data_IF_831657984719
#
_entry.id   IF_831657984719
#
_cell.length_a   1.000
_cell.length_b   1.000
_cell.length_c   1.000
_cell.angle_alpha   90.00
_cell.angle_beta   90.00
_cell.angle_gamma   90.00
#
_symmetry.space_group_name_H-M   'P 1'
#
loop_
_entity.id
_entity.type
_entity.pdbx_description
1 polymer ?
#
# COMPACT_ATOMS: atom_id res chain seq x y z
N UNK A 1 18.26 2.76 -5.41
CA UNK A 1 18.28 2.68 -3.68
C UNK A 1 19.28 3.79 -3.20
N UNK A 2 18.73 4.67 -2.37
CA UNK A 2 19.05 5.65 -1.74
C UNK A 2 19.50 4.34 -0.74
N UNK A 3 21.10 4.31 -0.38
CA UNK A 3 21.63 3.57 1.05
C UNK A 3 20.84 4.08 1.84
N UNK A 4 20.30 3.37 2.72
CA UNK A 4 20.22 3.98 4.19
C UNK A 4 20.74 3.04 4.92
N UNK A 5 22.27 3.33 4.50
CA UNK A 5 23.32 2.35 5.44
C UNK A 5 23.92 4.03 6.52
N UNK A 6 23.43 2.85 7.57
CA UNK A 6 24.19 3.61 8.60
C UNK A 6 22.98 4.44 9.46
N UNK A 7 21.58 4.10 9.29
CA UNK A 7 20.53 4.67 10.23
C UNK A 7 20.40 3.30 11.11
N UNK A 8 19.59 3.47 12.12
CA UNK A 8 19.40 2.60 13.05
C UNK A 8 17.99 2.16 12.85
N UNK A 9 17.57 1.08 12.59
CA UNK A 9 15.82 0.52 11.92
C UNK A 9 15.00 1.38 12.65
N UNK A 10 14.57 1.86 13.99
CA UNK A 10 13.77 2.81 14.67
C UNK A 10 13.94 4.19 14.17
N UNK A 11 15.16 4.84 13.81
CA UNK A 11 15.01 5.68 13.21
C UNK A 11 14.76 5.99 11.99
N UNK A 12 14.97 5.02 10.87
CA UNK A 12 13.54 5.10 9.84
C UNK A 12 12.23 4.91 9.56
N UNK A 13 11.96 4.33 10.40
CA UNK A 13 10.43 3.49 10.61
C UNK A 13 9.77 4.71 11.62
N UNK A 14 10.59 5.58 12.41
CA UNK A 14 10.15 6.79 12.93
C UNK A 14 10.21 7.80 11.92
N UNK A 15 10.60 8.16 11.30
CA UNK A 15 10.80 9.12 9.99
C UNK A 15 9.96 9.12 8.75
N UNK A 16 9.18 7.73 8.76
CA UNK A 16 8.53 7.20 7.77
C UNK A 16 7.08 7.48 7.87
N UNK A 17 6.66 7.10 9.35
CA UNK A 17 5.37 7.59 10.00
C UNK A 17 5.43 8.75 10.24
N UNK A 18 6.65 9.79 10.65
CA UNK A 18 6.14 11.06 10.53
C UNK A 18 5.80 11.89 9.40
N UNK A 19 6.56 11.59 8.38
CA UNK A 19 6.11 11.83 7.09
C UNK A 19 4.86 11.61 6.93
N UNK A 20 4.49 10.26 6.61
CA UNK A 20 2.95 9.76 6.99
C UNK A 20 1.82 10.20 7.05
N UNK A 21 2.46 10.73 8.82
CA UNK A 21 1.09 10.67 9.42
C UNK A 21 0.73 12.48 8.74
N UNK A 22 2.07 13.35 8.34
CA UNK A 22 2.02 14.76 7.84
C UNK A 22 1.16 14.55 6.34
N UNK A 23 1.61 13.38 5.56
CA UNK A 23 0.44 13.26 4.21
C UNK A 23 -0.65 12.86 4.28
N UNK A 24 -1.05 11.96 5.78
CA UNK A 24 -2.22 11.87 6.04
C UNK A 24 -3.35 12.96 6.37
N UNK A 25 -2.90 13.74 7.49
CA UNK A 25 -3.45 14.66 7.93
C UNK A 25 -3.23 16.26 7.31
N UNK A 26 -2.29 16.37 6.37
CA UNK A 26 -2.07 17.36 5.72
C UNK A 26 -1.18 17.53 4.36
N UNK A 27 -2.17 16.67 3.48
CA UNK A 27 -1.26 16.36 2.38
C UNK A 27 -0.80 17.61 1.34
N UNK A 28 -1.35 18.76 1.54
CA UNK A 28 -1.31 20.30 0.69
C UNK A 28 -0.20 21.09 1.59
N UNK A 29 0.49 20.23 2.56
CA UNK A 29 1.37 20.71 3.50
C UNK A 29 2.60 20.23 2.87
N UNK A 30 2.46 19.01 1.97
CA UNK A 30 3.68 18.43 1.58
C UNK A 30 4.37 18.23 0.68
N UNK A 31 5.48 19.52 -0.12
CA UNK A 31 5.93 19.83 -0.92
C UNK A 31 7.04 18.65 -1.58
N UNK A 32 7.81 18.04 -1.04
CA UNK A 32 8.78 17.38 -1.63
C UNK A 32 8.28 16.30 -2.16
N UNK A 33 7.17 15.32 -2.48
CA UNK A 33 7.24 14.70 -2.92
C UNK A 33 5.30 14.81 -3.65
N UNK A 34 5.04 14.08 -5.22
CA UNK A 34 3.99 14.54 -5.26
C UNK A 34 2.85 13.38 -4.96
N UNK A 35 1.88 14.56 -4.91
CA UNK A 35 0.85 13.64 -3.83
C UNK A 35 -0.70 13.61 -4.85
N UNK A 36 -1.11 12.86 -4.55
CA UNK A 36 -3.03 12.65 -5.10
C UNK A 36 -3.04 12.69 -6.96
N UNK A 37 -4.31 13.32 -7.08
CA UNK A 37 -4.32 13.09 -8.40
C UNK A 37 -3.63 13.49 -9.31
N UNK A 38 -2.21 14.27 -9.09
CA UNK A 38 -1.08 14.27 -10.00
C UNK A 38 -0.50 13.03 -9.98
N UNK A 39 -0.17 12.91 -8.85
CA UNK A 39 0.75 11.34 -8.29
C UNK A 39 -0.62 10.32 -9.21
N UNK A 40 -1.63 9.94 -8.74
CA UNK A 40 -2.23 8.79 -9.62
C UNK A 40 -2.17 9.31 -11.24
N UNK A 41 -1.97 10.27 -11.97
CA UNK A 41 -1.61 10.26 -13.44
C UNK A 41 -0.71 9.98 -13.91
N UNK A 42 0.71 10.54 -13.37
CA UNK A 42 1.90 10.04 -13.32
C UNK A 42 2.41 8.61 -13.28
N UNK A 43 1.40 8.06 -11.99
CA UNK A 43 1.11 6.34 -11.98
C UNK A 43 0.35 5.57 -12.74
N UNK A 44 -0.41 6.10 -13.72
CA UNK A 44 -0.86 5.90 -15.18
C UNK A 44 -2.02 5.12 -14.56
N UNK A 45 -2.73 5.72 -13.74
CA UNK A 45 -4.19 5.33 -13.16
C UNK A 45 -4.99 5.97 -14.33
N UNK A 46 -5.85 5.17 -14.77
CA UNK A 46 -7.21 6.09 -15.53
C UNK A 46 -7.87 6.62 -14.36
N UNK A 47 -8.56 7.83 -15.61
CA UNK A 47 -9.73 8.81 -14.19
C UNK A 47 -10.75 7.72 -13.95
N UNK A 48 -11.20 6.83 -14.43
CA UNK A 48 -12.67 5.80 -14.68
C UNK A 48 -11.93 5.00 -13.14
N UNK A 49 -11.31 4.57 -12.85
CA UNK A 49 -10.69 3.60 -11.68
C UNK A 49 -10.72 4.41 -10.57
N UNK A 50 -10.55 6.01 -10.65
CA UNK A 50 -10.51 6.54 -9.16
C UNK A 50 -12.13 7.69 -9.03
N UNK A 51 -13.04 7.62 -10.30
CA UNK A 51 -13.87 8.50 -10.16
C UNK A 51 -14.91 8.44 -8.88
N UNK A 52 -15.31 6.80 -8.67
CA UNK A 52 -16.02 6.55 -7.29
C UNK A 52 -15.26 6.66 -6.34
N UNK A 53 -13.92 6.64 -6.05
CA UNK A 53 -13.09 7.06 -5.01
C UNK A 53 -13.32 7.91 -4.03
N UNK A 54 -13.05 8.03 -2.85
CA UNK A 54 -13.21 9.10 -1.95
C UNK A 54 -12.21 10.16 -2.53
N UNK A 55 -12.45 11.10 -2.68
CA UNK A 55 -11.33 12.26 -2.58
C UNK A 55 -10.50 12.46 -1.41
N UNK A 56 -10.46 11.89 -0.53
CA UNK A 56 -9.99 11.70 0.52
C UNK A 56 -9.04 10.69 0.44
N UNK A 57 -9.58 9.26 -0.12
CA UNK A 57 -8.57 8.47 -0.48
C UNK A 57 -7.02 8.89 -1.38
N UNK A 58 -7.70 9.72 -2.66
CA UNK A 58 -6.69 9.80 -3.48
C UNK A 58 -5.89 10.89 -2.91
N UNK A 59 -6.17 11.95 -2.09
CA UNK A 59 -5.09 13.08 -1.82
C UNK A 59 -4.16 12.75 -1.20
N UNK A 60 -4.10 11.84 -0.85
CA UNK A 60 -2.90 11.24 -0.04
C UNK A 60 -2.07 10.16 -0.43
N UNK A 61 -2.47 9.99 -1.98
CA UNK A 61 -1.72 8.85 -2.79
C UNK A 61 -0.50 9.06 -2.95
N UNK A 62 0.83 8.60 -2.67
CA UNK A 62 1.96 8.90 -2.93
C UNK A 62 2.73 7.39 -3.66
N UNK A 63 1.81 6.68 -4.25
CA UNK A 63 2.28 5.62 -5.05
C UNK A 63 3.15 5.89 -6.33
N UNK A 64 4.06 4.91 -7.08
CA UNK A 64 4.74 5.11 -7.50
C UNK A 64 4.47 4.58 -9.08
N UNK A 65 3.54 3.56 -9.54
CA UNK A 65 2.72 3.68 -10.58
C UNK A 65 1.59 2.43 -10.35
N UNK A 66 0.71 2.39 -11.36
CA UNK A 66 -0.55 1.76 -11.06
C UNK A 66 -0.50 -0.12 -11.19
N UNK A 67 0.19 -0.49 -10.14
CA UNK A 67 0.46 -2.08 -9.99
C UNK A 67 -0.95 -3.17 -10.27
N UNK A 68 -2.12 -2.84 -10.77
CA UNK A 68 -3.39 -2.69 -11.13
C UNK A 68 -3.40 -3.54 -12.88
N UNK A 69 -2.13 -2.74 -13.75
CA UNK A 69 -1.87 -3.53 -14.74
C UNK A 69 -1.22 -4.77 -15.05
N UNK A 70 -0.78 -5.64 -13.94
CA UNK A 70 -1.02 -7.13 -13.94
C UNK A 70 -1.91 -7.58 -14.18
N UNK A 71 -2.63 -6.84 -13.85
CA UNK A 71 -4.43 -7.69 -13.40
C UNK A 71 -4.07 -8.97 -13.29
N UNK A 72 -3.74 -9.59 -12.22
CA UNK A 72 -3.43 -10.74 -11.16
C UNK A 72 -4.58 -11.12 -10.17
N UNK A 73 -5.54 -9.49 -9.67
CA UNK A 73 -6.19 -10.26 -8.76
C UNK A 73 -7.32 -10.89 -9.47
N UNK A 74 -8.07 -11.37 -8.50
CA UNK A 74 -9.70 -12.32 -8.99
C UNK A 74 -10.27 -12.28 -8.25
N UNK A 75 -11.38 -12.19 -8.91
CA UNK A 75 -13.10 -12.64 -7.75
C UNK A 75 -12.93 -13.40 -6.84
N UNK A 76 -13.03 -13.04 -5.96
CA UNK A 76 -13.08 -14.20 -4.56
C UNK A 76 -11.48 -13.78 -3.68
N UNK A 77 -10.76 -13.82 -4.40
CA UNK A 77 -9.10 -13.40 -3.93
C UNK A 77 -9.20 -13.16 -2.60
N UNK A 78 -8.95 -13.76 -1.39
CA UNK A 78 -7.66 -12.96 -0.56
C UNK A 78 -6.38 -12.47 -0.85
N UNK A 79 -6.71 -10.77 -0.60
CA UNK A 79 -5.79 -9.95 -0.84
C UNK A 79 -4.77 -9.17 0.35
N UNK A 80 -3.92 -8.86 0.39
CA UNK A 80 -2.93 -8.20 1.19
C UNK A 80 -2.31 -6.88 0.66
N UNK A 81 -2.85 -5.90 1.11
CA UNK A 81 -2.06 -4.52 0.38
C UNK A 81 -1.13 -3.97 1.19
N UNK A 82 0.28 -3.77 1.44
CA UNK A 82 1.16 -3.47 2.14
C UNK A 82 1.56 -2.18 2.16
N UNK A 83 1.35 -1.33 2.68
CA UNK A 83 1.48 0.30 3.16
C UNK A 83 0.06 0.72 2.49
N UNK A 84 -0.90 0.52 2.91
CA UNK A 84 -2.05 0.80 2.37
C UNK A 84 -2.66 2.15 2.32
N UNK A 85 -1.70 2.87 3.17
CA UNK A 85 -1.95 4.06 3.09
C UNK A 85 -3.41 4.48 3.74
N UNK A 86 -3.83 6.09 3.02
CA UNK A 86 -5.17 6.74 2.97
C UNK A 86 -6.36 5.23 1.99
N UNK A 87 -5.90 4.71 1.18
CA UNK A 87 -6.42 3.50 0.73
C UNK A 87 -6.55 3.59 -0.74
N UNK A 88 -6.21 4.31 -1.11
CA UNK A 88 -6.68 4.02 -2.83
C UNK A 88 -6.75 3.17 -3.59
N UNK A 89 -4.91 2.08 -3.14
CA UNK A 89 -5.10 0.78 -4.00
C UNK A 89 -6.13 -0.21 -2.94
N UNK A 90 -6.74 -0.27 -1.80
CA UNK A 90 -7.19 -0.89 -1.12
C UNK A 90 -9.15 -0.90 -1.90
N UNK A 91 -9.14 0.32 -1.74
CA UNK A 91 -10.42 0.72 -2.24
C UNK A 91 -10.65 -0.23 -3.77
N UNK A 92 -9.70 -0.38 -4.49
CA UNK A 92 -9.30 -0.89 -6.08
C UNK A 92 -9.48 -2.29 -5.83
N UNK A 93 -8.61 -2.75 -4.95
CA UNK A 93 -8.56 -4.30 -4.59
C UNK A 93 -9.77 -4.46 -4.41
N UNK A 94 -10.66 -4.32 -3.05
CA UNK A 94 -11.78 -4.87 -2.41
C UNK A 94 -12.69 -4.32 -3.60
N UNK A 95 -13.09 -4.14 -4.70
CA UNK A 95 -14.42 -4.12 -5.62
C UNK A 95 -13.25 -5.19 -6.88
N UNK A 96 -12.29 -5.15 -6.95
CA UNK A 96 -11.96 -6.42 -8.06
C UNK A 96 -12.08 -7.87 -7.16
N UNK A 97 -11.67 -7.75 -6.06
CA UNK A 97 -12.49 -9.48 -5.48
C UNK A 97 -13.56 -9.70 -5.74
N UNK A 98 -14.22 -8.62 -5.16
CA UNK A 98 -15.72 -8.10 -4.94
C UNK A 98 -16.48 -8.91 -3.46
N UNK A 99 -17.85 -9.29 -3.22
CA UNK A 99 -18.17 -9.02 -1.94
C UNK A 99 -17.69 -10.81 -1.26
N UNK A 100 -17.03 -11.28 -2.68
CA UNK A 100 -16.55 -12.77 -2.35
C UNK A 100 -15.37 -13.28 -1.33
N UNK A 101 -14.39 -12.23 -1.47
CA UNK A 101 -12.91 -11.84 -1.55
C UNK A 101 -13.07 -10.98 -0.51
N UNK A 102 -11.65 -10.91 0.11
CA UNK A 102 -11.15 -9.93 1.19
C UNK A 102 -10.17 -9.50 0.95
N UNK A 103 -9.59 -7.93 1.68
CA UNK A 103 -8.38 -7.44 1.47
C UNK A 103 -8.46 -7.32 2.98
N UNK A 104 -6.74 -7.55 3.11
CA UNK A 104 -6.09 -6.87 4.45
C UNK A 104 -5.56 -5.76 4.08
N UNK A 105 -5.42 -4.41 4.62
CA UNK A 105 -4.67 -3.87 4.44
C UNK A 105 -4.15 -3.40 5.72
N UNK A 106 -2.62 -3.51 5.31
CA UNK A 106 -1.44 -3.52 6.28
C UNK A 106 -0.74 -2.21 6.65
N UNK A 107 -0.57 -1.36 7.32
CA UNK A 107 -0.03 0.50 7.25
C UNK A 107 0.54 -0.09 9.05
N UNK A 108 1.28 0.58 9.19
CA UNK A 108 1.91 1.27 10.69
C UNK A 108 1.64 2.16 11.11
N UNK A 109 1.34 3.23 10.49
CA UNK A 109 0.97 4.45 10.14
C UNK A 109 -0.48 4.50 10.74
N UNK A 110 -0.81 4.98 12.12
CA UNK A 110 -1.97 5.22 12.77
C UNK A 110 -2.87 6.12 11.86
N UNK A 111 -2.50 7.44 11.49
CA UNK A 111 -3.04 8.29 11.06
C UNK A 111 -3.58 7.61 9.55
N UNK A 112 -3.00 7.21 8.70
CA UNK A 112 -3.22 6.76 7.27
C UNK A 112 -4.11 5.64 7.85
N UNK A 113 -4.42 4.04 8.55
CA UNK A 113 -5.44 3.97 9.35
C UNK A 113 -6.62 4.58 9.30
N UNK A 114 -6.32 5.16 10.09
CA UNK A 114 -7.54 6.28 10.72
C UNK A 114 -8.18 6.91 9.19
N UNK A 115 -7.66 7.17 8.46
CA UNK A 115 -8.17 8.18 7.13
C UNK A 115 -8.56 6.80 5.93
N UNK A 116 -7.83 5.73 6.35
CA UNK A 116 -8.25 4.37 5.73
C UNK A 116 -10.04 3.95 5.88
N UNK A 117 -10.06 3.67 7.00
CA UNK A 117 -11.20 3.68 7.86
C UNK A 117 -12.82 4.39 7.67
N UNK A 118 -12.28 5.84 7.27
CA UNK A 118 -13.01 6.76 7.05
C UNK A 118 -13.12 6.52 5.33
N UNK A 119 -12.69 6.17 5.23
CA UNK A 119 -12.58 6.42 3.32
C UNK A 119 -13.82 4.99 2.98
N UNK A 120 -13.06 3.91 3.55
CA UNK A 120 -13.87 2.56 3.65
C UNK A 120 -15.49 3.01 3.52
N UNK A 121 -16.09 3.79 5.31
CA UNK A 121 -17.33 3.85 5.73
C UNK A 121 -17.80 4.98 4.05
N UNK A 122 -17.28 6.07 3.30
CA UNK A 122 -17.59 6.35 2.55
C UNK A 122 -17.55 6.03 0.96
N UNK A 123 -16.91 4.92 1.09
CA UNK A 123 -17.37 4.19 -0.38
C UNK A 123 -18.16 2.87 0.29
N UNK A 124 -18.71 2.66 1.09
CA UNK A 124 -19.43 1.74 1.39
C UNK A 124 -18.85 -0.17 1.56
N UNK A 125 -17.85 0.08 1.66
CA UNK A 125 -17.10 -1.21 1.83
C UNK A 125 -16.70 -1.65 2.75
N UNK A 126 -17.03 -3.37 2.81
CA UNK A 126 -16.99 -3.44 4.09
C UNK A 126 -16.18 -5.27 4.43
N UNK A 127 -16.00 -5.47 2.86
CA UNK A 127 -15.13 -6.66 2.69
C UNK A 127 -13.62 -6.41 3.40
N UNK A 128 -12.86 -5.21 3.85
CA UNK A 128 -11.71 -5.31 4.06
C UNK A 128 -11.27 -4.85 5.53
N UNK A 129 -10.45 -5.58 5.81
CA UNK A 129 -9.90 -5.93 7.31
C UNK A 129 -8.60 -4.72 7.75
N UNK A 130 -8.62 -3.68 8.40
CA UNK A 130 -7.20 -2.61 8.70
C UNK A 130 -6.61 -3.18 9.68
N UNK A 131 -4.81 -3.70 9.43
CA UNK A 131 -4.44 -4.11 10.35
C UNK A 131 -3.47 -3.36 10.69
N UNK A 132 -3.17 -2.84 12.26
CA UNK A 132 -1.63 -2.31 11.91
C UNK A 132 -0.34 -3.58 12.12
N UNK A 133 0.63 -2.55 11.57
CA UNK A 133 1.64 -3.61 11.53
C UNK A 133 2.73 -3.27 10.20
N UNK A 134 4.01 -3.64 10.66
CA UNK A 134 4.84 -3.29 9.51
C UNK A 134 5.18 -4.92 8.68
N UNK A 135 5.85 -3.98 7.60
CA UNK A 135 5.81 -5.19 6.42
C UNK A 135 7.34 -6.23 6.73
N UNK A 136 7.93 -6.17 8.35
CA UNK A 136 9.00 -6.65 8.45
C UNK A 136 8.39 -8.08 9.47
N UNK A 137 7.04 -8.48 10.00
CA UNK A 137 6.62 -8.63 10.65
C UNK A 137 5.00 -8.46 10.45
N UNK A 138 4.93 -9.32 9.58
CA UNK A 138 2.96 -9.55 8.58
C UNK A 138 2.51 -9.93 10.01
N UNK A 139 1.59 -10.01 10.23
CA UNK A 139 0.80 -10.36 11.88
C UNK A 139 -0.49 -11.23 11.26
N UNK A 140 -0.06 -11.81 10.37
CA UNK A 140 -1.18 -12.92 9.37
C UNK A 140 -0.70 -14.20 9.38
N UNK A 141 -1.06 -15.46 9.34
CA UNK A 141 -0.59 -16.34 8.77
C UNK A 141 -0.04 -17.05 7.49
N UNK A 142 1.04 -18.28 7.67
CA UNK A 142 1.41 -18.52 6.73
C UNK A 142 0.62 -18.76 5.24
N UNK A 143 0.92 -18.85 4.39
CA UNK A 143 -0.19 -19.39 3.11
C UNK A 143 -1.38 -18.81 3.35
N UNK A 144 -1.69 -17.86 3.98
CA UNK A 144 -2.97 -17.46 3.36
C UNK A 144 -3.91 -16.58 2.49
N UNK A 145 -2.48 -15.85 1.84
CA UNK A 145 -2.87 -14.81 0.72
C UNK A 145 -2.83 -15.43 -0.36
N UNK A 146 -3.63 -14.91 -1.48
CA UNK A 146 -4.12 -15.02 -3.13
C UNK A 146 -2.84 -14.55 -3.47
N UNK A 147 -2.75 -13.20 -3.21
CA UNK A 147 -2.53 -11.83 -3.86
C UNK A 147 -1.74 -11.32 -2.92
N UNK A 148 -0.50 -10.65 -2.74
CA UNK A 148 0.19 -9.85 -1.96
C UNK A 148 0.49 -8.63 -2.95
N UNK A 149 0.11 -7.24 -2.26
CA UNK A 149 0.17 -5.72 -3.54
C UNK A 149 0.80 -5.06 -2.36
N UNK A 150 1.84 -4.34 -3.12
CA UNK A 150 2.50 -2.69 -2.58
C UNK A 150 2.73 -1.82 -3.63
N UNK A 151 2.76 -0.93 -3.26
CA UNK A 151 3.16 0.77 -4.47
C UNK A 151 3.87 1.48 -3.74
N UNK A 152 5.33 1.70 -4.12
CA UNK A 152 6.10 2.60 -3.35
C UNK A 152 6.81 2.34 -2.31
N UNK A 153 6.00 1.28 -1.66
CA UNK A 153 6.50 1.10 0.13
C UNK A 153 7.86 0.42 0.29
N UNK A 154 8.34 -0.71 -0.56
CA UNK A 154 9.69 -1.87 -0.26
C UNK A 154 10.81 -1.03 -0.77
N UNK A 155 10.75 0.16 -0.96
CA UNK A 155 12.20 0.70 -0.97
C UNK A 155 12.28 1.44 0.43
N UNK A 156 11.70 1.53 1.41
CA UNK A 156 11.44 2.03 2.56
C UNK A 156 11.55 1.22 3.63
N UNK A 157 11.52 -0.02 3.03
CA UNK A 157 11.91 -0.92 4.20
C UNK A 157 13.12 -1.06 5.06
N UNK A 158 13.45 -0.78 6.01
CA UNK A 158 15.15 -1.10 6.53
C UNK A 158 15.41 -2.75 6.49
N UNK A 159 14.54 -3.46 6.05
CA UNK A 159 15.76 -4.58 5.62
C UNK A 159 14.77 -5.51 4.48
N UNK A 160 15.13 -5.22 3.71
CA UNK A 160 14.49 -6.15 2.20
C UNK A 160 14.39 -7.33 1.84
N UNK A 161 15.27 -8.04 2.56
CA UNK A 161 15.45 -9.19 2.39
C UNK A 161 14.21 -9.49 3.62
N UNK A 162 14.09 -9.44 4.70
CA UNK A 162 13.13 -9.60 5.97
C UNK A 162 11.73 -9.48 5.28
N UNK A 163 11.37 -8.26 4.91
CA UNK A 163 10.05 -7.87 4.08
C UNK A 163 9.75 -9.00 2.90
N UNK A 164 10.57 -9.30 2.06
CA UNK A 164 10.70 -10.18 1.28
C UNK A 164 9.87 -11.64 1.64
N UNK A 165 10.72 -11.87 2.57
CA UNK A 165 10.30 -13.58 3.04
C UNK A 165 9.29 -13.89 3.66
N UNK A 166 8.85 -12.16 4.66
CA UNK A 166 7.75 -12.29 4.76
C UNK A 166 6.07 -12.29 3.89
N UNK A 167 6.81 -11.82 2.95
CA UNK A 167 5.56 -11.49 1.64
C UNK A 167 5.23 -13.31 1.48
N UNK A 168 6.60 -13.82 0.67
CA UNK A 168 6.56 -15.24 0.51
C UNK A 168 5.64 -15.90 1.59
N UNK A 169 6.42 -15.82 3.14
CA UNK A 169 5.42 -16.66 3.95
C UNK A 169 3.75 -16.53 3.56
N UNK A 170 3.30 -15.38 3.62
CA UNK A 170 1.88 -15.31 4.02
C UNK A 170 0.81 -15.84 2.56
N UNK A 171 2.16 -15.84 1.33
CA UNK A 171 1.67 -16.32 -0.16
C UNK A 171 1.45 -17.81 0.01
N UNK A 172 -0.06 -18.18 -0.36
CA UNK A 172 -0.38 -19.63 -0.71
C UNK A 172 0.85 -20.14 -1.95
N UNK A 173 0.64 -21.26 -1.78
CA UNK A 173 1.79 -22.09 -2.82
C UNK A 173 0.41 -21.87 -4.23
N UNK A 174 1.44 -21.19 -5.24
CA UNK A 174 0.99 -20.72 -6.59
C UNK A 174 -0.10 -18.79 -6.20
N UNK A 175 0.10 -18.81 -4.95
CA UNK A 175 -0.15 -17.23 -4.77
C UNK A 175 0.77 -15.72 -6.16
N UNK A 176 0.42 -15.06 -5.78
CA UNK A 176 0.62 -13.64 -6.85
C UNK A 176 1.12 -12.73 -6.40
N UNK A 177 2.16 -11.81 -6.25
CA UNK A 177 2.91 -10.80 -6.02
C UNK A 177 2.28 -9.75 -7.21
N UNK A 178 2.32 -8.43 -7.15
CA UNK A 178 1.75 -7.39 -7.73
C UNK A 178 2.59 -6.18 -7.10
N UNK A 179 3.86 -5.66 -7.77
CA UNK A 179 4.39 -4.58 -6.94
C UNK A 179 4.53 -3.71 -7.91
N UNK A 180 5.28 -2.65 -7.25
CA UNK A 180 5.17 -1.33 -7.87
C UNK A 180 5.83 -0.44 -7.16
N UNK A 181 7.52 -0.11 -7.64
CA UNK A 181 8.36 0.23 -6.67
C UNK A 181 9.55 1.07 -7.49
N UNK A 182 10.38 1.69 -6.68
CA UNK A 182 11.42 2.33 -7.59
C UNK A 182 12.63 1.56 -7.73
N UNK A 183 13.57 1.32 -8.65
CA UNK A 183 14.13 0.76 -9.10
C UNK A 183 15.54 1.54 -9.81
N UNK A 184 16.36 1.26 -8.80
CA UNK A 184 17.28 2.32 -9.47
C UNK A 184 18.46 0.94 -10.57
N UNK A 185 18.59 1.86 -11.81
CA UNK A 185 19.13 1.45 -12.90
C UNK A 185 20.84 1.00 -13.14
N UNK A 186 21.56 1.74 -12.07
CA UNK A 186 23.11 1.43 -11.93
C UNK A 186 22.91 1.70 -9.98
N UNK A 187 24.12 0.67 -9.75
CA UNK A 187 24.45 0.43 -8.06
C UNK A 187 25.09 2.04 -7.97
N UNK A 188 24.65 2.85 -6.67
CA UNK A 188 24.93 3.60 -6.40
C UNK A 188 26.40 3.64 -5.40
#
# INVERSE_FOLDING_TARGET
MVAIANFKRETILRAVQEMYTLVARNPAQVTHCLLGRPATRIAGYPDAQLDDLPESAIESFAGVANPFLANVIRAGDTVLDIGSGSGTDVLIAARRVGPQGKVYALDMTEAMREKLRANLEKADIHNVEIIPGEMEAIPLPDESMDVVTSNGVLNMAPDKGITIAEIFRVLKPGGRLQLADIALGKAI
#
